data_IF_389723535505
#
_entry.id   IF_389723535505
#
_cell.length_a   1.000
_cell.length_b   1.000
_cell.length_c   1.000
_cell.angle_alpha   90.00
_cell.angle_beta   90.00
_cell.angle_gamma   90.00
#
_symmetry.space_group_name_H-M   'P 1'
#
loop_
_entity.id
_entity.type
_entity.pdbx_description
1 polymer ?
#
# COMPACT_ATOMS: atom_id res chain seq x y z
N UNK A 1 16.68 -1.22 -0.63
CA UNK A 1 17.00 -0.50 0.74
C UNK A 1 15.72 -1.04 2.05
N UNK A 2 15.87 -1.02 3.09
CA UNK A 2 14.81 -1.35 3.59
C UNK A 2 14.59 -0.25 4.88
N UNK A 3 13.52 -0.03 5.37
CA UNK A 3 12.89 0.30 6.64
C UNK A 3 11.78 -0.06 7.08
N UNK A 4 11.88 0.64 8.78
CA UNK A 4 10.82 -0.37 9.50
C UNK A 4 10.70 0.80 10.52
N UNK A 5 9.21 1.00 10.65
CA UNK A 5 8.38 2.36 11.42
C UNK A 5 7.74 1.05 12.29
N UNK A 6 8.04 1.75 13.46
CA UNK A 6 7.09 1.13 14.87
C UNK A 6 5.95 2.07 15.15
N UNK A 7 4.99 1.95 15.11
CA UNK A 7 3.41 2.70 16.03
C UNK A 7 3.34 2.13 16.80
N UNK A 8 3.00 2.84 17.68
CA UNK A 8 3.10 2.26 19.22
C UNK A 8 2.27 3.60 20.44
N UNK A 9 0.84 3.50 20.33
CA UNK A 9 0.08 4.68 21.18
C UNK A 9 0.08 6.33 20.62
N UNK A 10 0.38 6.08 19.04
CA UNK A 10 -0.16 7.22 18.00
C UNK A 10 1.49 7.86 18.12
N UNK A 11 2.55 7.20 18.30
CA UNK A 11 3.80 7.61 18.15
C UNK A 11 4.45 6.62 17.06
N UNK A 12 5.16 7.34 16.09
CA UNK A 12 5.99 6.93 14.96
C UNK A 12 7.49 6.74 15.31
N UNK A 13 8.29 5.65 15.03
CA UNK A 13 9.46 5.56 15.43
C UNK A 13 10.52 4.89 14.03
N UNK A 14 11.04 5.28 13.53
CA UNK A 14 12.02 4.76 12.72
C UNK A 14 13.19 3.97 13.52
N UNK A 15 12.93 2.69 13.86
CA UNK A 15 13.49 1.21 14.33
C UNK A 15 14.34 0.72 13.56
N UNK A 16 14.60 1.54 12.44
CA UNK A 16 15.66 0.37 11.36
C UNK A 16 15.75 1.42 10.29
N UNK A 17 16.57 1.43 10.04
CA UNK A 17 16.91 2.05 8.08
C UNK A 17 18.16 1.54 7.49
N UNK A 18 18.03 1.16 6.35
CA UNK A 18 19.73 0.76 5.76
C UNK A 18 19.43 1.01 4.22
N UNK A 19 20.24 1.25 3.45
CA UNK A 19 20.84 0.68 2.06
C UNK A 19 21.08 -0.99 1.79
N UNK A 20 20.96 -1.64 1.21
CA UNK A 20 21.20 -2.52 0.78
C UNK A 20 21.69 -3.47 -0.10
N UNK A 21 23.12 -4.03 0.39
CA UNK A 21 23.55 -4.35 -1.32
C UNK A 21 23.06 -5.66 -1.47
N UNK A 22 22.82 -5.91 -2.50
CA UNK A 22 22.18 -6.80 -3.67
C UNK A 22 22.90 -7.93 -3.73
N UNK A 23 24.39 -7.76 -4.04
CA UNK A 23 25.48 -8.53 -3.84
C UNK A 23 25.50 -8.68 -5.61
N UNK A 24 24.68 -7.63 -6.68
CA UNK A 24 24.91 -7.92 -8.13
C UNK A 24 24.28 -6.39 -8.91
N UNK A 25 24.73 -6.27 -10.02
CA UNK A 25 24.34 -4.88 -10.27
C UNK A 25 22.71 -4.69 -10.69
N UNK A 26 22.71 -3.63 -9.56
CA UNK A 26 21.18 -2.98 -9.83
C UNK A 26 21.40 -2.16 -11.55
N UNK A 27 20.27 -3.01 -12.24
CA UNK A 27 20.12 -3.04 -13.40
C UNK A 27 19.46 -0.85 -13.67
N UNK A 28 20.02 -0.49 -15.05
CA UNK A 28 19.68 1.20 -15.01
C UNK A 28 17.81 1.56 -15.08
N UNK A 29 17.64 0.78 -15.70
CA UNK A 29 15.89 1.10 -15.18
C UNK A 29 15.60 1.10 -13.95
N UNK A 30 15.77 0.05 -12.75
CA UNK A 30 15.77 0.36 -11.29
C UNK A 30 16.65 1.62 -10.60
N UNK A 31 17.52 1.81 -11.18
CA UNK A 31 18.01 3.18 -10.72
C UNK A 31 17.51 4.30 -11.30
N UNK A 32 16.80 4.19 -12.30
CA UNK A 32 16.03 5.53 -12.80
C UNK A 32 15.15 5.64 -11.98
N UNK A 33 14.04 4.73 -11.40
CA UNK A 33 12.25 4.81 -10.84
C UNK A 33 13.16 4.80 -9.33
N UNK A 34 14.32 3.84 -8.57
CA UNK A 34 14.65 4.46 -6.57
C UNK A 34 15.37 5.14 -6.79
N UNK A 35 16.99 5.83 -7.89
CA UNK A 35 17.38 7.10 -7.25
C UNK A 35 18.34 6.18 -6.73
N UNK A 36 18.83 4.34 -6.32
CA UNK A 36 19.84 3.73 -5.56
C UNK A 36 20.54 3.63 -7.01
N UNK A 37 21.54 4.09 -6.42
CA UNK A 37 22.75 3.54 -7.72
C UNK A 37 23.51 2.41 -6.91
N UNK A 38 24.65 1.71 -8.09
CA UNK A 38 25.13 0.78 -7.74
C UNK A 38 26.60 1.25 -6.31
N UNK A 39 27.00 2.63 -6.97
CA UNK A 39 27.71 2.99 -5.99
C UNK A 39 27.26 3.62 -4.44
N UNK A 40 26.10 3.55 -3.91
CA UNK A 40 25.66 3.94 -3.18
C UNK A 40 25.84 2.68 -2.11
N UNK A 41 25.10 1.50 -2.95
CA UNK A 41 24.92 0.16 -2.23
C UNK A 41 26.44 -0.48 -2.43
N UNK A 42 27.66 -0.12 -2.87
CA UNK A 42 28.65 -0.81 -2.92
C UNK A 42 29.47 -1.64 -1.63
N UNK A 43 29.21 -0.19 -0.11
CA UNK A 43 30.07 -0.75 0.90
C UNK A 43 28.18 -0.84 1.47
N UNK A 44 27.43 -0.46 1.50
CA UNK A 44 26.32 -1.11 1.94
C UNK A 44 26.37 -2.81 2.58
N UNK A 45 25.62 -2.91 4.16
CA UNK A 45 25.58 -4.21 4.29
C UNK A 45 24.50 -5.16 3.55
N UNK A 46 24.86 -6.66 3.20
CA UNK A 46 23.84 -7.57 2.54
C UNK A 46 22.28 -7.67 3.53
N UNK A 47 21.69 -8.23 3.23
CA UNK A 47 20.29 -8.67 3.67
C UNK A 47 20.98 -9.22 4.78
N UNK A 48 21.67 -10.58 4.74
CA UNK A 48 21.97 -11.69 5.40
C UNK A 48 22.61 -10.75 6.67
N UNK A 49 23.68 -9.63 6.50
CA UNK A 49 24.18 -8.45 7.97
C UNK A 49 23.42 -8.26 8.53
N UNK A 50 22.15 -7.81 7.93
CA UNK A 50 20.96 -6.95 8.42
C UNK A 50 19.60 -7.97 8.96
N UNK A 51 19.76 -9.09 9.03
CA UNK A 51 18.51 -9.45 8.57
C UNK A 51 17.84 -10.06 9.96
N UNK A 52 18.48 -10.28 11.32
CA UNK A 52 19.27 -10.63 12.74
C UNK A 52 18.00 -9.12 12.96
N UNK A 53 18.40 -8.19 12.70
CA UNK A 53 17.80 -6.59 12.85
C UNK A 53 16.67 -6.53 12.96
N UNK A 54 15.97 -7.29 11.01
CA UNK A 54 14.90 -6.96 10.67
C UNK A 54 13.50 -7.97 11.65
N UNK A 55 14.73 -9.35 12.25
CA UNK A 55 13.50 -9.99 12.48
C UNK A 55 13.36 -9.72 13.88
N UNK A 56 14.03 -9.05 14.34
CA UNK A 56 14.02 -8.44 16.29
C UNK A 56 12.88 -7.57 15.50
N UNK A 57 12.89 -6.90 15.12
CA UNK A 57 11.99 -5.21 14.77
C UNK A 57 10.60 -6.06 14.16
N UNK A 58 10.09 -7.23 13.70
CA UNK A 58 9.31 -7.44 13.44
C UNK A 58 8.81 -8.11 14.05
N UNK A 59 9.62 -9.45 14.49
CA UNK A 59 8.97 -9.57 15.76
C UNK A 59 7.76 -9.86 16.32
N UNK A 60 6.39 -10.27 17.08
CA UNK A 60 5.59 -10.20 17.91
C UNK A 60 4.55 -8.78 17.30
N UNK A 61 4.85 -8.72 16.03
CA UNK A 61 3.85 -7.36 15.57
C UNK A 61 3.42 -7.61 14.25
N UNK A 62 2.18 -6.70 14.14
CA UNK A 62 1.41 -6.67 12.87
C UNK A 62 2.04 -5.83 11.29
N UNK A 63 2.80 -6.73 10.33
CA UNK A 63 3.20 -6.63 9.40
C UNK A 63 2.31 -5.39 8.55
N UNK A 64 2.64 -4.31 8.67
CA UNK A 64 2.03 -3.24 7.74
C UNK A 64 2.38 -2.81 6.62
N UNK A 65 2.30 -2.96 5.37
CA UNK A 65 2.71 -1.98 4.23
C UNK A 65 1.87 -1.67 3.25
N UNK A 66 1.97 -0.92 2.20
CA UNK A 66 1.74 -0.26 1.02
C UNK A 66 1.43 -1.04 0.08
N UNK A 67 1.08 -2.09 -0.10
CA UNK A 67 0.44 -3.33 -0.86
C UNK A 67 1.38 -4.35 -0.07
N UNK A 68 1.12 -4.31 1.21
CA UNK A 68 2.05 -5.23 1.92
C UNK A 68 2.45 -7.16 1.29
N UNK A 69 1.58 -7.44 0.32
CA UNK A 69 1.93 -8.76 -0.50
C UNK A 69 3.48 -8.48 -1.19
N UNK A 70 3.75 -7.62 -1.62
CA UNK A 70 5.11 -7.26 -2.58
C UNK A 70 6.03 -7.33 -1.37
N UNK A 71 6.03 -6.03 -0.28
CA UNK A 71 6.94 -6.50 0.50
C UNK A 71 6.81 -7.35 1.45
N UNK A 72 5.99 -8.15 1.58
CA UNK A 72 6.01 -9.14 2.73
C UNK A 72 6.64 -10.17 1.83
N UNK A 73 6.54 -10.93 0.33
CA UNK A 73 7.44 -11.60 -0.26
C UNK A 73 8.85 -11.31 -0.43
N UNK A 74 9.32 -10.28 -0.78
CA UNK A 74 10.53 -9.47 -0.83
C UNK A 74 11.62 -9.73 0.84
N UNK A 75 10.53 -9.38 1.50
CA UNK A 75 10.65 -9.94 3.28
C UNK A 75 11.45 -10.93 3.48
N UNK A 76 10.41 -12.10 3.47
CA UNK A 76 10.16 -13.12 3.87
C UNK A 76 11.02 -14.04 2.99
N UNK A 77 11.24 -13.68 1.53
CA UNK A 77 12.22 -14.38 0.95
C UNK A 77 13.93 -14.04 1.21
N UNK A 78 14.19 -13.46 1.52
CA UNK A 78 15.10 -12.42 2.10
C UNK A 78 15.75 -13.19 3.56
N UNK A 79 14.68 -13.05 4.16
CA UNK A 79 14.41 -13.83 5.97
C UNK A 79 15.05 -15.03 5.68
N UNK A 80 14.25 -16.07 4.93
CA UNK A 80 14.18 -17.29 4.22
C UNK A 80 15.76 -17.57 3.98
N UNK A 81 16.38 -16.53 2.74
CA UNK A 81 17.48 -17.20 2.16
C UNK A 81 19.21 -17.10 3.33
N UNK A 82 18.98 -15.66 4.08
CA UNK A 82 20.02 -15.68 5.08
C UNK A 82 19.87 -16.26 6.31
N UNK A 83 18.74 -16.90 6.78
CA UNK A 83 18.56 -17.39 8.23
C UNK A 83 17.34 -18.19 8.07
N UNK A 84 17.47 -19.14 7.26
CA UNK A 84 16.45 -20.14 6.92
C UNK A 84 15.31 -20.22 7.75
N UNK A 85 14.46 -19.01 8.14
CA UNK A 85 13.45 -18.73 8.63
C UNK A 85 12.41 -18.03 7.96
N UNK A 86 10.92 -18.78 8.59
CA UNK A 86 9.91 -18.50 7.32
C UNK A 86 9.14 -17.10 8.42
N UNK A 87 9.34 -16.26 7.78
CA UNK A 87 8.42 -15.38 8.25
C UNK A 87 6.68 -15.57 8.55
N UNK A 88 6.15 -15.36 9.90
CA UNK A 88 4.67 -15.85 9.98
C UNK A 88 4.29 -14.80 10.67
N UNK A 89 2.91 -14.47 10.69
CA UNK A 89 1.78 -13.32 11.77
C UNK A 89 0.86 -12.43 11.16
N UNK A 90 0.36 -11.68 11.80
CA UNK A 90 -0.60 -10.64 10.67
C UNK A 90 -0.20 -9.85 9.73
N UNK A 91 -0.72 -9.39 8.93
CA UNK A 91 -0.36 -8.85 7.90
C UNK A 91 -1.52 -7.71 7.81
N UNK A 92 -1.45 -6.73 7.43
CA UNK A 92 -2.26 -5.36 6.92
C UNK A 92 -1.76 -5.05 5.33
N UNK A 93 -2.87 -4.58 5.12
CA UNK A 93 -2.40 -4.01 3.56
C UNK A 93 -3.28 -2.77 3.68
N UNK A 94 -2.39 -1.35 3.66
CA UNK A 94 -3.02 0.01 3.48
C UNK A 94 -3.63 0.32 2.18
N UNK A 95 -3.34 -0.54 1.32
CA UNK A 95 -3.91 -0.18 -0.21
C UNK A 95 -5.05 -0.90 -0.15
N UNK A 96 -5.89 -2.08 0.89
CA UNK A 96 -6.90 -2.51 0.65
C UNK A 96 -7.53 -1.98 1.24
N UNK A 97 -7.40 -1.39 3.22
CA UNK A 97 -8.42 -0.93 3.67
C UNK A 97 -8.80 0.09 2.83
N UNK A 98 -7.62 0.95 2.42
CA UNK A 98 -7.89 2.67 1.96
C UNK A 98 -9.00 2.21 0.74
N UNK A 99 -8.72 1.32 0.00
CA UNK A 99 -9.96 0.93 -1.41
C UNK A 99 -11.70 0.81 -0.29
N UNK A 100 -11.54 0.24 0.99
CA UNK A 100 -12.61 0.30 1.50
C UNK A 100 -13.36 1.51 1.67
N UNK A 101 -12.42 2.04 2.69
CA UNK A 101 -12.59 2.92 3.68
C UNK A 101 -12.46 4.43 3.17
N UNK A 102 -11.78 5.23 2.44
CA UNK A 102 -11.69 6.34 1.24
C UNK A 102 -12.79 6.48 0.27
N UNK A 103 -13.68 7.04 0.37
CA UNK A 103 -14.90 7.02 -0.22
C UNK A 103 -14.41 8.56 -1.52
N UNK A 104 -14.70 8.32 -2.82
CA UNK A 104 -14.41 8.99 -4.00
C UNK A 104 -12.63 9.32 -4.39
N UNK A 105 -12.35 8.35 -3.89
CA UNK A 105 -10.70 8.22 -4.44
C UNK A 105 -10.84 7.65 -5.76
N UNK A 106 -9.72 8.02 -6.63
CA UNK A 106 -9.79 7.48 -7.65
C UNK A 106 -8.73 6.19 -7.99
N UNK A 107 -7.31 6.67 -7.02
CA UNK A 107 -6.38 5.77 -7.47
C UNK A 107 -5.97 5.31 -5.79
N UNK A 108 -5.22 4.48 -5.73
CA UNK A 108 -5.13 3.94 -3.92
C UNK A 108 -3.83 4.34 -3.49
N UNK A 109 -2.79 4.69 -4.87
CA UNK A 109 -1.50 4.63 -4.51
C UNK A 109 -0.94 5.51 -3.67
N UNK A 110 0.22 5.30 -2.88
CA UNK A 110 0.79 6.31 -1.66
C UNK A 110 0.75 7.54 -2.01
N UNK A 111 1.23 8.47 -2.81
CA UNK A 111 1.07 9.53 -3.49
C UNK A 111 -0.18 10.01 -3.48
N UNK A 112 -1.43 9.04 -4.13
CA UNK A 112 -3.08 9.57 -4.47
C UNK A 112 -3.15 9.99 -3.07
N UNK A 113 -2.81 9.26 -1.96
CA UNK A 113 -3.41 8.67 -0.45
C UNK A 113 -3.02 9.84 0.08
N UNK A 114 -1.70 10.76 0.28
CA UNK A 114 -0.96 11.64 0.74
C UNK A 114 -1.27 12.96 0.17
N UNK A 115 -1.61 12.82 -1.16
CA UNK A 115 -2.01 14.48 -1.39
C UNK A 115 -3.38 14.60 -0.98
N UNK A 116 -4.62 12.84 -0.85
CA UNK A 116 -5.71 13.28 -0.51
C UNK A 116 -6.41 13.49 1.07
N UNK A 117 -5.13 13.14 2.05
CA UNK A 117 -5.23 13.63 3.30
C UNK A 117 -4.27 14.90 3.89
N UNK A 118 -3.56 15.32 2.60
CA UNK A 118 -2.61 16.39 2.65
C UNK A 118 -1.28 16.33 3.73
N UNK A 119 -1.18 14.71 3.27
CA UNK A 119 -0.14 14.86 4.53
C UNK A 119 1.44 15.50 3.93
N UNK A 120 2.38 15.98 4.98
CA UNK A 120 3.51 16.53 4.58
C UNK A 120 4.72 15.06 4.20
N UNK A 121 5.10 15.23 3.35
CA UNK A 121 5.92 14.27 2.78
C UNK A 121 7.45 14.81 2.34
N UNK A 122 8.58 15.31 3.41
CA UNK A 122 9.76 15.75 3.57
C UNK A 122 10.78 14.83 2.74
N UNK A 123 10.37 13.55 2.75
CA UNK A 123 11.56 12.84 2.08
C UNK A 123 11.11 11.51 1.17
N UNK A 124 10.36 12.46 0.53
CA UNK A 124 9.89 11.27 -0.80
C UNK A 124 10.88 10.61 -1.36
N UNK A 125 10.53 9.26 -1.32
CA UNK A 125 11.26 8.08 -2.64
C UNK A 125 12.02 7.41 -1.76
N UNK A 126 12.12 7.64 -0.73
CA UNK A 126 13.32 6.98 0.34
C UNK A 126 12.37 6.19 1.20
N UNK A 127 12.75 4.20 1.73
CA UNK A 127 11.89 3.36 2.01
C UNK A 127 11.48 3.94 3.68
N UNK A 128 12.48 4.95 4.32
CA UNK A 128 11.75 5.71 5.91
C UNK A 128 11.00 6.41 5.51
N UNK A 129 11.04 7.57 4.69
CA UNK A 129 10.18 8.39 4.07
C UNK A 129 8.32 8.04 3.79
N UNK A 130 8.46 6.88 3.09
CA UNK A 130 7.14 6.32 2.34
C UNK A 130 6.60 5.14 3.85
N UNK A 131 7.81 4.54 4.60
CA UNK A 131 7.22 4.02 5.76
C UNK A 131 6.61 4.59 7.05
N UNK A 132 7.18 6.15 6.51
CA UNK A 132 6.80 7.11 7.77
C UNK A 132 4.77 7.54 7.31
N UNK A 133 4.93 8.11 5.97
CA UNK A 133 3.73 8.49 4.99
C UNK A 133 2.77 6.98 5.56
N UNK A 134 3.50 6.11 5.30
CA UNK A 134 1.94 4.79 4.90
C UNK A 134 1.97 4.63 7.10
N UNK A 135 2.68 4.75 7.79
CA UNK A 135 2.27 4.62 9.29
C UNK A 135 1.16 5.59 9.62
N UNK A 136 1.45 7.00 9.22
CA UNK A 136 0.67 8.04 9.07
C UNK A 136 -0.59 7.86 8.15
N UNK A 137 -0.67 7.06 7.30
CA UNK A 137 -1.79 6.80 6.60
C UNK A 137 -2.52 5.84 7.51
N UNK A 138 -1.98 4.56 7.79
CA UNK A 138 -2.63 3.36 8.67
C UNK A 138 -3.21 4.55 9.78
N UNK A 139 -2.68 5.21 10.55
CA UNK A 139 -3.45 5.94 11.68
C UNK A 139 -4.76 6.00 11.52
N UNK A 140 -4.76 7.27 10.01
CA UNK A 140 -5.87 7.65 9.38
C UNK A 140 -7.02 6.78 9.19
N UNK A 141 -6.75 5.54 8.60
CA UNK A 141 -7.22 4.61 8.29
C UNK A 141 -8.10 4.14 9.42
N UNK A 142 -7.32 3.46 10.17
CA UNK A 142 -7.39 2.85 11.57
C UNK A 142 -9.16 4.02 12.14
N UNK A 143 -8.84 5.03 12.24
CA UNK A 143 -9.74 6.11 12.18
C UNK A 143 -10.79 6.11 11.61
N UNK A 144 -11.12 5.76 10.22
CA UNK A 144 -12.04 5.67 9.64
C UNK A 144 -12.66 4.17 9.88
N UNK A 145 -11.71 3.14 9.92
CA UNK A 145 -12.28 1.67 10.22
C UNK A 145 -12.80 2.23 11.70
N UNK A 146 -12.78 2.37 12.75
CA UNK A 146 -13.00 2.62 13.85
C UNK A 146 -14.76 3.38 13.88
N UNK A 147 -14.60 4.60 13.06
CA UNK A 147 -16.26 5.28 12.69
C UNK A 147 -16.86 4.13 11.79
N UNK A 148 -16.27 2.96 11.41
CA UNK A 148 -17.07 1.72 10.65
C UNK A 148 -17.42 0.38 11.91
N UNK A 149 -16.90 0.78 12.95
CA UNK A 149 -17.38 0.11 14.34
C UNK A 149 -15.90 -1.00 14.28
N UNK A 150 -14.72 -0.66 13.66
CA UNK A 150 -14.03 -2.26 13.83
C UNK A 150 -13.15 -1.84 15.38
N UNK A 151 -13.10 -2.67 15.67
CA UNK A 151 -12.38 -2.89 17.26
C UNK A 151 -10.99 -3.69 17.43
N UNK A 152 -10.91 -4.85 16.61
CA UNK A 152 -10.11 -6.09 16.45
C UNK A 152 -9.32 -5.87 14.74
N UNK A 153 -8.10 -6.99 15.08
CA UNK A 153 -7.60 -7.20 13.80
C UNK A 153 -8.36 -7.98 12.77
N UNK A 154 -9.29 -8.54 12.73
CA UNK A 154 -10.09 -9.53 12.55
C UNK A 154 -10.97 -9.10 11.95
N UNK A 155 -11.72 -7.60 12.71
CA UNK A 155 -12.78 -6.66 12.04
C UNK A 155 -12.03 -5.75 10.82
N UNK A 156 -10.24 -5.70 10.88
CA UNK A 156 -9.46 -4.55 10.05
C UNK A 156 -9.29 -5.97 8.93
N UNK A 157 -8.95 -7.00 9.25
CA UNK A 157 -9.04 -8.05 7.96
C UNK A 157 -10.51 -8.67 7.30
N UNK A 158 -11.86 -8.29 7.56
CA UNK A 158 -12.87 -8.67 7.28
C UNK A 158 -12.85 -7.21 6.42
N UNK A 159 -12.76 -5.94 6.92
CA UNK A 159 -12.60 -4.73 6.11
C UNK A 159 -12.05 -5.15 4.83
N UNK A 160 -10.59 -5.45 4.70
CA UNK A 160 -9.53 -5.34 3.68
C UNK A 160 -10.54 -6.46 2.28
N UNK A 161 -11.17 -7.44 2.76
CA UNK A 161 -11.83 -8.82 2.10
C UNK A 161 -13.69 -8.54 1.64
N UNK A 162 -13.88 -8.15 2.59
CA UNK A 162 -15.34 -7.02 1.64
C UNK A 162 -15.49 -7.02 0.95
N UNK A 163 -16.40 -7.81 -0.03
CA UNK A 163 -16.71 -7.42 -1.70
C UNK A 163 -17.44 -6.02 -1.87
N UNK A 164 -16.95 -5.50 -2.66
CA UNK A 164 -17.44 -3.94 -3.22
C UNK A 164 -19.08 -4.21 -3.81
N UNK A 165 -19.52 -3.43 -3.36
CA UNK A 165 -21.20 -3.52 -3.43
C UNK A 165 -20.71 -3.40 -5.42
N UNK A 166 -22.21 -4.61 -6.22
CA UNK A 166 -21.90 -4.67 -7.42
C UNK A 166 -22.50 -3.24 -7.92
N UNK A 167 -21.86 -2.28 -8.48
CA UNK A 167 -23.06 -1.09 -9.30
C UNK A 167 -23.71 -1.80 -10.34
N UNK A 168 -25.06 -1.52 -10.24
CA UNK A 168 -26.36 -1.86 -10.51
C UNK A 168 -25.06 -1.46 -11.82
N UNK A 169 -25.42 -2.19 -13.33
CA UNK A 169 -25.00 -2.27 -14.55
C UNK A 169 -26.24 -1.36 -15.09
N UNK A 170 -26.30 -0.21 -15.23
CA UNK A 170 -26.90 0.60 -15.92
C UNK A 170 -27.47 0.12 -17.13
N UNK A 171 -29.02 -0.47 -17.48
CA UNK A 171 -29.30 -1.39 -18.62
C UNK A 171 -29.35 0.03 -19.67
N UNK A 172 -27.95 -0.12 -20.61
CA UNK A 172 -28.08 0.45 -21.71
C UNK A 172 -29.69 0.97 -22.36
N UNK A 173 -30.77 2.05 -21.31
CA UNK A 173 -31.72 2.27 -23.10
C UNK A 173 -31.06 2.12 -24.25
N UNK A 174 -31.97 1.25 -24.90
CA UNK A 174 -31.04 1.39 -26.76
C UNK A 174 -32.05 2.82 -26.87
N UNK A 175 -31.29 3.56 -27.99
CA UNK A 175 -31.94 4.68 -28.48
C UNK A 175 -33.46 3.92 -29.43
N UNK A 176 -34.72 4.52 -28.99
CA UNK A 176 -35.85 3.89 -29.60
C UNK A 176 -35.87 4.73 -30.97
N UNK A 177 -36.05 3.93 -32.06
CA UNK A 177 -36.16 4.48 -33.33
C UNK A 177 -37.06 5.70 -33.22
N UNK A 178 -37.04 7.21 -33.83
CA UNK A 178 -37.60 7.62 -34.27
C UNK A 178 -38.68 7.66 -35.21
N UNK A 179 -40.16 7.73 -34.28
CA UNK A 179 -41.46 7.73 -34.79
C UNK A 179 -41.08 8.94 -35.71
N UNK A 180 -41.55 8.29 -36.98
CA UNK A 180 -41.82 9.12 -38.24
C UNK A 180 -43.64 10.06 -38.02
N UNK A 181 -42.68 11.45 -38.01
CA UNK A 181 -44.19 12.12 -37.87
C UNK A 181 -44.82 11.78 -39.15
N UNK A 182 -46.00 11.27 -38.95
CA UNK A 182 -47.39 11.37 -39.77
C UNK A 182 -47.83 12.94 -40.13
N UNK A 183 -47.19 12.76 -41.36
CA UNK A 183 -47.66 13.94 -42.09
C UNK A 183 -48.94 14.20 -42.25
N UNK A 184 -49.94 15.41 -42.43
CA UNK A 184 -51.32 15.72 -41.85
C UNK A 184 -51.95 15.83 -43.20
N UNK A 185 -52.96 14.71 -44.14
CA UNK A 185 -53.45 14.69 -45.59
C UNK A 185 -54.50 15.83 -45.27
N UNK A 186 -54.59 16.44 -46.27
CA UNK A 186 -55.14 17.63 -46.60
C UNK A 186 -56.76 18.00 -45.98
N UNK A 187 -57.57 18.95 -45.56
CA UNK A 187 -58.89 19.46 -46.05
C UNK A 187 -58.59 20.88 -45.91
N UNK A 188 -58.65 21.41 -46.86
CA UNK A 188 -59.69 22.01 -47.83
C UNK A 188 -59.42 22.83 -48.54
#
# INVERSE_FOLDING_TARGET
>A
EIAVVVVCGGRREVVFESLVNPGRPIPPAICAITNITNAMVREAPTFAQVSERVVEVLAGRVFVAHNARFDWNFVSAEVQRARDLALDGPRLCTVRLARRLVKGIRSCGLDSLTHWFGFANASRHRAAGDALVTAELLERLLALAREEGARTLQDLAAIETRRAPRKPRRRLAMPTEPQADSAPEELS
#
